data_IF_754947087473
#
_entry.id   IF_754947087473
#
_cell.length_a   1.000
_cell.length_b   1.000
_cell.length_c   1.000
_cell.angle_alpha   90.00
_cell.angle_beta   90.00
_cell.angle_gamma   90.00
#
_symmetry.space_group_name_H-M   'P 1'
#
loop_
_entity.id
_entity.type
_entity.pdbx_description
1 polymer ?
#
# COMPACT_ATOMS: atom_id res chain seq x y z
N UNK A 1 16.23 -13.63 -0.93
CA UNK A 1 16.50 -12.28 0.02
C UNK A 1 15.06 -11.58 0.45
N UNK A 2 14.54 -11.14 1.48
CA UNK A 2 13.50 -10.80 1.66
C UNK A 2 14.04 -8.99 1.34
N UNK A 3 12.67 -8.77 0.73
CA UNK A 3 12.90 -6.94 0.44
C UNK A 3 12.75 -6.33 1.67
N UNK A 4 13.67 -5.01 1.59
CA UNK A 4 13.45 -4.17 2.63
C UNK A 4 12.99 -2.88 2.30
N UNK A 5 12.11 -2.20 3.37
CA UNK A 5 11.12 -1.24 2.37
C UNK A 5 12.14 -0.31 1.47
N UNK A 6 11.80 0.47 0.75
CA UNK A 6 12.43 1.52 -0.29
C UNK A 6 13.00 2.60 0.91
N UNK A 7 14.33 3.29 0.16
CA UNK A 7 15.25 3.73 1.34
C UNK A 7 14.53 5.35 1.17
N UNK A 8 13.88 5.37 0.26
CA UNK A 8 13.07 6.90 0.42
C UNK A 8 11.67 6.19 0.35
N UNK A 9 10.59 7.10 0.83
CA UNK A 9 9.04 6.76 0.86
C UNK A 9 8.53 7.41 -0.68
N UNK A 10 7.81 5.84 -0.99
CA UNK A 10 6.60 5.88 -2.16
C UNK A 10 5.55 6.31 -1.28
N UNK A 11 4.38 7.47 -1.42
CA UNK A 11 3.36 7.29 -0.94
C UNK A 11 2.53 7.28 -2.07
N UNK A 12 1.32 6.62 -2.12
CA UNK A 12 0.48 6.78 -2.95
C UNK A 12 -1.27 7.39 -2.85
N UNK A 13 -1.58 8.07 -3.54
CA UNK A 13 -2.88 8.72 -3.64
C UNK A 13 -3.95 8.41 -4.20
N UNK A 14 -5.36 7.62 -3.29
CA UNK A 14 -6.32 6.81 -4.29
C UNK A 14 -7.48 7.82 -4.10
N UNK A 15 -7.78 7.69 -4.89
CA UNK A 15 -9.76 8.58 -4.37
C UNK A 15 -10.51 6.95 -4.20
N UNK A 16 -11.48 7.19 -3.33
CA UNK A 16 -12.25 6.14 -2.95
C UNK A 16 -13.32 5.74 -3.80
N UNK A 17 -13.76 7.01 -4.54
CA UNK A 17 -14.40 6.82 -6.04
C UNK A 17 -13.95 5.74 -7.05
N UNK A 18 -12.93 5.65 -6.80
CA UNK A 18 -12.25 3.93 -7.44
C UNK A 18 -13.13 2.72 -7.33
N UNK A 19 -13.87 2.84 -6.37
CA UNK A 19 -15.13 1.78 -5.76
C UNK A 19 -16.27 1.86 -6.26
N UNK A 20 -16.53 3.22 -6.96
CA UNK A 20 -18.26 3.65 -7.56
C UNK A 20 -18.39 2.74 -8.12
N UNK A 21 -17.99 1.77 -8.84
CA UNK A 21 -18.90 1.25 -9.95
C UNK A 21 -19.35 0.01 -9.49
N UNK A 22 -18.48 -1.08 -8.60
CA UNK A 22 -18.89 -2.05 -8.20
C UNK A 22 -20.00 -2.08 -6.88
N UNK A 23 -20.58 -2.70 -7.29
CA UNK A 23 -22.11 -2.90 -6.84
C UNK A 23 -22.14 -3.60 -5.56
N UNK A 24 -21.09 -4.79 -5.49
CA UNK A 24 -21.65 -5.91 -4.26
C UNK A 24 -20.10 -5.83 -3.47
N UNK A 25 -20.41 -6.23 -2.13
CA UNK A 25 -18.67 -6.30 -1.13
C UNK A 25 -18.28 -7.21 -1.64
N UNK A 26 -18.31 -8.22 -2.75
CA UNK A 26 -17.74 -9.48 -3.59
C UNK A 26 -16.51 -8.86 -4.23
N UNK A 27 -17.64 -7.97 -5.21
CA UNK A 27 -16.59 -7.06 -6.07
C UNK A 27 -16.00 -5.96 -5.41
N UNK A 28 -15.91 -5.43 -4.67
CA UNK A 28 -14.95 -4.74 -3.62
C UNK A 28 -14.00 -4.97 -3.34
N UNK A 29 -14.29 -6.09 -2.92
CA UNK A 29 -12.70 -7.17 -2.56
C UNK A 29 -12.03 -7.36 -2.95
N UNK A 30 -12.69 -8.11 -4.45
CA UNK A 30 -11.47 -8.67 -5.61
C UNK A 30 -10.93 -7.34 -5.96
N UNK A 31 -11.20 -6.48 -5.96
CA UNK A 31 -11.32 -4.91 -6.58
C UNK A 31 -9.91 -4.40 -5.84
N UNK A 32 -10.36 -4.40 -4.71
CA UNK A 32 -9.19 -4.25 -3.41
C UNK A 32 -8.06 -4.82 -3.29
N UNK A 33 -8.24 -6.52 -3.31
CA UNK A 33 -7.24 -7.14 -3.59
C UNK A 33 -6.58 -7.03 -4.40
N UNK A 34 -6.63 -6.84 -5.67
CA UNK A 34 -5.74 -6.27 -6.86
C UNK A 34 -4.98 -4.92 -6.32
N UNK A 35 -5.84 -4.23 -5.47
CA UNK A 35 -5.02 -2.91 -5.32
C UNK A 35 -4.58 -3.19 -4.56
N UNK A 36 -4.46 -3.59 -3.49
CA UNK A 36 -3.85 -4.22 -2.04
C UNK A 36 -2.48 -5.02 -2.77
N UNK A 37 -3.02 -6.02 -3.56
CA UNK A 37 -1.36 -6.65 -4.21
C UNK A 37 -0.57 -5.77 -4.69
N UNK A 38 -1.13 -4.86 -5.62
CA UNK A 38 0.07 -3.73 -6.20
C UNK A 38 0.81 -3.07 -5.28
N UNK A 39 0.14 -2.71 -4.41
CA UNK A 39 0.69 -1.70 -3.62
C UNK A 39 1.81 -2.50 -2.68
N UNK A 40 1.69 -3.34 -2.12
CA UNK A 40 3.06 -4.52 -1.66
C UNK A 40 3.89 -4.84 -2.81
N UNK A 41 3.60 -5.52 -3.80
CA UNK A 41 4.29 -5.76 -4.94
C UNK A 41 5.45 -4.60 -5.28
N UNK A 42 5.25 -3.93 -5.49
CA UNK A 42 5.79 -1.92 -5.60
C UNK A 42 6.89 -1.36 -4.31
N UNK A 43 6.79 -2.30 -3.15
CA UNK A 43 6.45 -1.39 -1.56
C UNK A 43 6.28 -0.29 -1.40
N UNK A 44 5.53 0.03 -1.68
CA UNK A 44 4.47 1.39 -1.47
C UNK A 44 4.92 1.62 0.49
N UNK A 45 4.72 2.40 0.55
CA UNK A 45 5.12 2.90 1.90
C UNK A 45 3.83 3.56 2.65
N UNK A 46 3.50 4.35 2.16
CA UNK A 46 1.97 4.77 2.83
C UNK A 46 0.78 5.17 1.69
N UNK A 47 -0.27 4.60 1.74
CA UNK A 47 -1.42 4.95 1.10
C UNK A 47 -2.43 6.23 1.74
N UNK A 48 -2.53 7.26 0.40
CA UNK A 48 -3.47 8.32 1.45
C UNK A 48 -4.92 8.10 0.40
N UNK A 49 -5.53 7.40 1.40
CA UNK A 49 -7.37 7.52 0.90
C UNK A 49 -8.15 8.50 0.92
N UNK A 50 -8.40 9.34 -0.59
CA UNK A 50 -8.77 10.34 -0.54
C UNK A 50 -10.35 10.45 -0.73
N UNK A 51 -11.24 11.44 -0.32
CA UNK A 51 -12.73 11.42 0.10
C UNK A 51 -12.83 12.84 -0.62
N UNK A 52 -14.10 12.91 -1.14
CA UNK A 52 -15.11 13.88 -1.99
C UNK A 52 -16.41 13.80 -0.99
N UNK A 53 -16.34 12.91 -1.02
CA UNK A 53 -17.83 13.23 -0.31
C UNK A 53 -18.18 12.41 0.94
N UNK A 54 -19.27 12.55 1.53
CA UNK A 54 -19.81 11.87 3.04
C UNK A 54 -19.71 10.14 2.73
N UNK A 55 -20.69 10.43 1.79
CA UNK A 55 -20.53 8.55 1.07
C UNK A 55 -19.20 7.78 1.09
N UNK A 56 -18.45 8.66 0.65
CA UNK A 56 -16.82 7.78 0.50
C UNK A 56 -16.27 8.20 2.00
N UNK A 57 -16.88 8.95 2.83
CA UNK A 57 -15.98 8.99 3.98
C UNK A 57 -16.38 7.97 4.58
N UNK A 58 -17.59 7.30 4.91
CA UNK A 58 -17.89 6.30 5.41
C UNK A 58 -17.86 4.57 4.50
N UNK A 59 -17.50 4.78 3.60
CA UNK A 59 -16.83 3.86 3.01
C UNK A 59 -15.50 3.23 3.24
N UNK A 60 -14.72 4.63 3.58
CA UNK A 60 -12.81 4.53 4.17
C UNK A 60 -13.03 3.22 5.31
N UNK A 61 -14.11 3.20 6.25
CA UNK A 61 -13.93 1.96 7.44
C UNK A 61 -14.10 0.45 7.02
N UNK A 62 -14.89 0.26 5.45
CA UNK A 62 -15.00 -1.10 4.84
C UNK A 62 -13.16 -1.24 4.21
N UNK A 63 -12.99 -0.17 3.02
CA UNK A 63 -11.74 0.01 3.33
C UNK A 63 -10.37 -0.63 4.19
N UNK A 64 -10.58 0.06 5.18
CA UNK A 64 -9.60 0.27 5.97
C UNK A 64 -10.04 -1.24 6.70
N UNK A 65 -10.80 -1.88 7.30
CA UNK A 65 -10.98 -3.31 7.73
C UNK A 65 -10.41 -4.27 6.84
N UNK A 66 -10.77 -4.01 5.35
CA UNK A 66 -10.29 -5.48 4.39
C UNK A 66 -8.54 -4.69 4.02
N UNK A 67 -7.92 -3.80 4.20
CA UNK A 67 -6.60 -4.02 3.62
C UNK A 67 -6.22 -4.27 5.13
N UNK A 68 -6.45 -3.85 6.68
CA UNK A 68 -5.55 -4.24 7.71
C UNK A 68 -5.89 -5.73 7.71
N UNK A 69 -7.10 -6.51 7.53
CA UNK A 69 -6.87 -8.04 7.53
C UNK A 69 -5.88 -8.57 6.40
N UNK A 70 -5.86 -7.87 5.45
CA UNK A 70 -5.11 -8.39 4.12
C UNK A 70 -3.82 -7.86 4.88
N UNK A 71 -2.79 -6.90 5.03
CA UNK A 71 -1.90 -7.01 5.87
C UNK A 71 -1.46 -7.77 6.92
N UNK A 72 -2.39 -8.02 7.84
CA UNK A 72 -2.41 -8.92 8.64
C UNK A 72 -1.63 -10.06 8.51
N UNK A 73 -0.24 -11.04 9.04
CA UNK A 73 0.11 -12.04 8.98
C UNK A 73 -0.93 -12.97 9.40
N UNK A 74 -1.16 -14.61 8.72
CA UNK A 74 -1.96 -15.54 8.33
C UNK A 74 -2.59 -15.78 10.12
N UNK A 75 -1.16 -16.39 11.10
CA UNK A 75 -1.58 -16.92 12.12
C UNK A 75 -2.14 -15.52 12.93
N UNK A 76 -1.74 -14.65 12.93
CA UNK A 76 -2.41 -13.48 13.60
C UNK A 76 -4.24 -13.17 13.61
N UNK A 77 -4.56 -13.78 12.13
CA UNK A 77 -5.65 -13.27 11.75
C UNK A 77 -7.13 -13.74 12.48
N UNK A 78 -6.67 -14.76 13.19
CA UNK A 78 -7.48 -15.35 14.34
C UNK A 78 -8.31 -14.47 15.62
N UNK A 79 -7.13 -13.37 16.01
CA UNK A 79 -7.27 -11.89 16.56
C UNK A 79 -8.03 -10.86 16.09
N UNK A 80 -8.60 -10.89 15.05
CA UNK A 80 -9.38 -9.86 14.29
C UNK A 80 -11.06 -10.79 14.82
N UNK A 81 -11.72 -9.63 15.10
CA UNK A 81 -12.73 -9.59 15.38
C UNK A 81 -13.52 -9.94 13.93
N UNK A 82 -14.69 -11.02 14.22
CA UNK A 82 -15.25 -11.42 12.63
C UNK A 82 -16.23 -9.79 12.49
N UNK A 83 -16.93 -9.20 11.53
CA UNK A 83 -17.48 -8.53 10.77
C UNK A 83 -18.16 -8.81 9.82
N UNK A 84 -19.27 -8.25 9.50
CA UNK A 84 -19.83 -8.12 7.92
C UNK A 84 -19.29 -8.02 7.08
N UNK A 85 -18.29 -6.65 7.11
CA UNK A 85 -17.37 -6.37 5.92
C UNK A 85 -16.48 -7.18 5.69
N UNK A 86 -15.97 -7.98 6.58
CA UNK A 86 -14.70 -9.18 6.42
C UNK A 86 -15.51 -10.56 5.63
N UNK A 87 -16.79 -10.71 5.63
CA UNK A 87 -17.47 -11.84 5.06
C UNK A 87 -17.11 -12.46 4.04
N UNK A 88 -16.31 -11.59 3.20
CA UNK A 88 -15.75 -11.73 1.62
C UNK A 88 -14.62 -12.04 1.62
N UNK A 89 -13.77 -11.80 2.70
CA UNK A 89 -11.87 -11.88 2.61
C UNK A 89 -11.34 -13.12 1.64
N UNK A 90 -12.18 -14.06 2.08
CA UNK A 90 -11.72 -15.42 1.29
C UNK A 90 -11.45 -15.15 0.00
N UNK A 91 -11.88 -14.29 -0.57
CA UNK A 91 -11.46 -13.33 -2.29
C UNK A 91 -10.54 -12.90 -2.24
N UNK A 92 -9.53 -12.34 -1.28
CA UNK A 92 -8.55 -11.71 -1.44
C UNK A 92 -7.34 -12.72 -1.32
N UNK A 93 -6.15 -12.31 -2.78
CA UNK A 93 -5.48 -12.64 -2.97
C UNK A 93 -4.53 -12.62 -1.94
N UNK A 94 -2.97 -14.50 -1.91
CA UNK A 94 -2.21 -13.62 -0.84
C UNK A 94 -1.52 -12.16 -1.85
N UNK A 95 -1.15 -11.78 0.19
CA UNK A 95 -0.21 -11.15 -0.31
C UNK A 95 1.10 -11.60 -0.68
N UNK A 96 1.52 -12.81 0.68
CA UNK A 96 2.69 -13.34 1.01
C UNK A 96 4.24 -12.25 0.82
N UNK A 97 3.92 -11.56 1.72
CA UNK A 97 5.06 -10.20 2.42
C UNK A 97 6.02 -11.08 2.74
N UNK A 98 6.82 -10.47 3.27
CA UNK A 98 8.18 -11.19 4.40
C UNK A 98 7.89 -11.51 5.79
N UNK A 99 6.69 -10.29 6.05
CA UNK A 99 5.88 -10.48 7.59
C UNK A 99 4.89 -11.98 7.30
N UNK A 100 4.34 -12.66 6.73
CA UNK A 100 3.48 -14.04 6.18
C UNK A 100 4.24 -15.12 6.36
N UNK A 101 5.00 -15.25 7.20
CA UNK A 101 5.19 -16.06 7.46
C UNK A 101 4.25 -17.56 7.80
N UNK A 102 4.36 -18.91 7.39
CA UNK A 102 3.48 -19.75 7.51
C UNK A 102 4.11 -21.10 8.12
N UNK A 103 5.22 -21.11 7.71
CA UNK A 103 5.76 -21.99 8.59
C UNK A 103 5.80 -22.18 10.41
N UNK A 104 5.78 -22.76 11.00
CA UNK A 104 5.79 -22.67 12.61
C UNK A 104 7.15 -23.49 12.87
N UNK A 105 8.11 -23.54 11.73
CA UNK A 105 9.33 -24.12 12.12
C UNK A 105 10.60 -22.65 12.74
N UNK A 106 11.12 -22.88 13.29
CA UNK A 106 12.26 -22.24 14.12
C UNK A 106 13.47 -22.26 13.23
N UNK A 107 13.47 -20.96 12.38
CA UNK A 107 14.66 -21.02 11.58
C UNK A 107 15.34 -19.32 12.21
N UNK A 108 16.72 -19.73 12.63
CA UNK A 108 17.47 -19.28 13.14
C UNK A 108 17.82 -17.53 12.83
N UNK A 109 17.69 -16.98 13.48
CA UNK A 109 18.00 -15.20 12.86
C UNK A 109 16.70 -15.32 12.13
N UNK A 110 15.78 -15.81 12.12
CA UNK A 110 14.23 -15.44 11.76
C UNK A 110 13.56 -14.25 12.47
N UNK A 111 12.62 -13.35 11.99
CA UNK A 111 12.38 -12.19 12.70
C UNK A 111 10.92 -12.39 12.68
N UNK A 112 9.96 -12.66 13.35
CA UNK A 112 8.53 -12.96 13.68
C UNK A 112 8.14 -11.48 14.10
N UNK A 113 6.95 -11.51 14.17
CA UNK A 113 5.49 -9.94 14.38
C UNK A 113 4.69 -11.34 14.77
N UNK A 114 4.70 -10.98 16.29
CA UNK A 114 3.77 -11.39 16.87
C UNK A 114 2.63 -9.92 18.17
N UNK A 115 1.73 -10.94 18.30
CA UNK A 115 0.33 -10.16 19.36
C UNK A 115 -0.19 -10.78 20.71
N UNK A 116 0.04 -10.49 21.34
CA UNK A 116 -0.69 -11.15 22.57
C UNK A 116 0.73 -12.55 23.09
N UNK A 117 1.39 -12.28 22.59
CA UNK A 117 2.63 -13.74 22.91
C UNK A 117 2.76 -14.55 21.71
N UNK A 118 1.75 -14.65 20.56
CA UNK A 118 1.80 -15.35 19.68
C UNK A 118 2.55 -14.83 18.71
N UNK A 119 3.58 -15.35 18.36
CA UNK A 119 4.52 -14.82 17.11
C UNK A 119 4.49 -16.14 15.82
N UNK A 120 3.41 -16.99 15.36
CA UNK A 120 3.13 -18.14 14.51
C UNK A 120 4.58 -18.93 14.98
N UNK A 121 4.42 -19.67 15.88
CA UNK A 121 5.63 -20.14 16.33
C UNK A 121 4.55 -21.20 16.98
N UNK A 122 5.41 -22.64 16.70
CA UNK A 122 4.23 -23.53 18.17
C UNK A 122 4.33 -23.62 19.64
N UNK A 123 4.75 -21.99 19.69
CA UNK A 123 4.12 -22.26 21.64
C UNK A 123 4.15 -20.64 21.34
N UNK A 124 3.35 -19.85 22.46
CA UNK A 124 3.08 -18.66 23.26
C UNK A 124 4.21 -18.33 24.42
N UNK A 125 4.30 -17.09 23.93
CA UNK A 125 5.73 -16.28 24.04
C UNK A 125 4.96 -15.42 25.79
N UNK A 126 5.92 -15.12 27.03
CA UNK A 126 5.62 -14.51 27.66
C UNK A 126 5.76 -13.39 27.85
N UNK A 127 5.90 -12.65 26.49
CA UNK A 127 6.29 -11.73 25.40
C UNK A 127 4.95 -10.38 25.13
N UNK A 128 4.29 -10.20 25.69
CA UNK A 128 3.00 -9.85 25.76
C UNK A 128 3.28 -8.32 25.41
N UNK A 129 4.06 -7.26 25.39
CA UNK A 129 4.19 -6.31 24.77
C UNK A 129 5.22 -6.07 23.65
N UNK A 130 6.05 -7.00 22.88
CA UNK A 130 6.52 -7.55 22.32
C UNK A 130 6.27 -7.35 20.74
N UNK A 131 6.38 -6.79 19.61
CA UNK A 131 5.34 -6.84 18.55
C UNK A 131 6.53 -7.56 17.65
N UNK A 132 7.87 -7.84 18.10
CA UNK A 132 9.05 -8.87 17.26
C UNK A 132 9.71 -9.35 18.47
N UNK A 133 9.85 -10.64 17.81
CA UNK A 133 10.95 -11.79 17.81
C UNK A 133 12.20 -12.23 17.22
N UNK A 134 12.90 -12.17 17.68
CA UNK A 134 14.24 -13.02 16.77
C UNK A 134 13.93 -14.66 17.17
N UNK A 135 14.37 -15.32 16.25
CA UNK A 135 14.96 -16.95 16.79
C UNK A 135 16.35 -17.41 16.88
N UNK A 136 16.38 -17.47 18.41
CA UNK A 136 18.00 -17.06 18.63
C UNK A 136 18.56 -18.29 19.04
N UNK A 137 17.45 -19.82 19.32
CA UNK A 137 17.91 -20.71 18.66
C UNK A 137 17.03 -21.35 18.55
N UNK A 138 17.20 -22.49 17.18
CA UNK A 138 16.71 -23.14 16.39
C UNK A 138 16.02 -24.54 17.13
N UNK A 139 16.78 -25.46 17.97
CA UNK A 139 16.83 -26.29 18.72
C UNK A 139 16.33 -26.49 19.58
N UNK A 140 16.79 -25.39 20.42
CA UNK A 140 16.31 -24.96 22.09
C UNK A 140 14.74 -24.27 22.04
N UNK A 141 14.09 -23.86 20.97
CA UNK A 141 13.35 -23.15 20.46
C UNK A 141 13.41 -22.00 21.42
N UNK A 142 13.87 -21.38 21.07
CA UNK A 142 13.91 -19.69 21.96
C UNK A 142 13.85 -18.73 21.39
N UNK A 143 13.61 -17.89 21.48
CA UNK A 143 13.41 -16.22 21.20
C UNK A 143 13.21 -15.04 22.18
N UNK A 144 14.11 -14.65 21.16
CA UNK A 144 14.15 -12.93 21.95
C UNK A 144 13.31 -11.90 22.14
N UNK A 145 12.72 -10.57 22.43
CA UNK A 145 12.36 -9.83 21.88
C UNK A 145 13.64 -8.96 21.18
N UNK A 146 12.49 -8.59 20.07
CA UNK A 146 13.41 -8.14 18.76
C UNK A 146 12.83 -6.89 18.88
N UNK A 147 13.88 -5.25 18.71
CA UNK A 147 13.66 -3.72 18.76
C UNK A 147 12.39 -2.98 17.46
N UNK A 148 12.59 -4.00 16.48
CA UNK A 148 12.19 -3.56 15.00
C UNK A 148 12.06 -4.87 13.56
N UNK A 149 10.85 -4.42 12.96
CA UNK A 149 10.89 -5.48 11.62
C UNK A 149 12.07 -5.23 10.45
N UNK A 150 13.00 -5.56 10.37
CA UNK A 150 13.58 -4.88 8.68
C UNK A 150 13.11 -4.77 7.42
N UNK A 151 12.44 -6.02 7.42
CA UNK A 151 11.96 -6.01 5.86
C UNK A 151 10.47 -5.42 5.74
N UNK A 152 10.04 -5.03 4.64
CA UNK A 152 9.08 -4.29 4.24
C UNK A 152 7.48 -5.43 4.70
N UNK A 153 6.97 -4.89 5.38
CA UNK A 153 5.72 -5.50 6.27
C UNK A 153 4.18 -5.02 5.80
N UNK A 154 4.72 -4.91 4.51
CA UNK A 154 3.52 -4.19 3.71
C UNK A 154 3.93 -2.11 3.72
N UNK A 155 2.27 -1.99 3.45
CA UNK A 155 1.80 0.09 3.60
C UNK A 155 1.19 0.35 5.07
N UNK A 156 1.22 1.70 5.09
CA UNK A 156 0.35 2.41 6.41
C UNK A 156 -0.81 2.94 5.13
N UNK A 157 -2.00 2.92 5.96
CA UNK A 157 -3.22 3.53 5.31
C UNK A 157 -3.38 5.24 6.31
N UNK A 158 -4.10 6.03 5.63
CA UNK A 158 -4.96 7.28 5.89
C UNK A 158 -6.10 7.48 5.56
N UNK A 159 -6.85 8.32 6.11
CA UNK A 159 -7.59 8.96 5.11
C UNK A 159 -7.92 10.81 5.04
N UNK A 160 -7.80 11.01 3.78
CA UNK A 160 -7.47 12.23 3.96
C UNK A 160 -8.55 13.09 3.27
N UNK A 161 -9.17 14.29 3.03
CA UNK A 161 -9.98 14.62 2.69
C UNK A 161 -9.36 15.78 1.47
N UNK A 162 -10.22 16.00 0.33
CA UNK A 162 -9.91 16.37 -1.17
C UNK A 162 -9.23 17.71 -0.51
N UNK A 163 -9.77 18.54 0.31
CA UNK A 163 -8.66 19.79 0.28
C UNK A 163 -7.22 19.44 1.04
N UNK A 164 -7.57 18.43 1.89
CA UNK A 164 -6.20 18.12 2.87
C UNK A 164 -5.29 17.93 1.63
N UNK A 165 -5.76 17.20 0.44
CA UNK A 165 -4.97 16.60 -0.09
C UNK A 165 -4.30 17.70 -1.39
N UNK A 166 -5.20 18.48 -2.02
CA UNK A 166 -4.91 20.03 -2.14
C UNK A 166 -3.56 20.65 -1.86
N UNK A 167 -3.66 20.51 -0.44
CA UNK A 167 -2.86 21.40 0.04
C UNK A 167 -0.98 21.24 0.23
N UNK A 168 -1.49 19.29 0.58
CA UNK A 168 -0.05 18.59 0.63
C UNK A 168 0.54 18.74 -1.39
N UNK A 169 -0.01 18.27 -2.39
CA UNK A 169 0.59 18.24 -3.67
C UNK A 169 0.26 19.81 -4.37
N UNK A 170 -0.15 20.82 -4.15
CA UNK A 170 -0.20 21.89 -5.00
C UNK A 170 1.44 22.77 -5.29
N UNK A 171 1.89 22.22 -4.27
CA UNK A 171 3.38 23.84 -3.91
C UNK A 171 4.82 22.53 -4.05
N UNK A 172 4.15 20.71 -3.90
CA UNK A 172 5.40 20.28 -4.29
C UNK A 172 5.98 19.77 -4.90
N UNK A 173 7.19 19.54 -5.72
CA UNK A 173 7.70 19.04 -6.50
C UNK A 173 7.90 17.87 -6.31
N UNK A 174 7.58 16.89 -5.76
CA UNK A 174 7.95 16.08 -5.32
C UNK A 174 6.72 14.51 -5.58
N UNK A 175 5.85 15.26 -6.56
CA UNK A 175 4.34 14.40 -6.64
C UNK A 175 4.51 14.23 -8.37
N UNK A 176 3.96 13.20 -8.40
CA UNK A 176 3.27 13.10 -9.26
C UNK A 176 2.04 12.54 -9.94
N UNK A 177 1.67 13.32 -10.89
CA UNK A 177 -0.19 13.03 -11.33
C UNK A 177 -0.24 12.13 -12.35
N UNK A 178 -0.27 10.66 -12.51
CA UNK A 178 -0.40 9.79 -13.49
C UNK A 178 -2.01 10.71 -14.65
N UNK A 179 -1.43 11.17 -15.78
CA UNK A 179 -2.27 11.44 -16.34
C UNK A 179 -2.20 11.06 -18.05
N UNK A 180 -3.18 10.63 -19.58
CA UNK A 180 -3.18 10.71 -20.35
C UNK A 180 -2.42 11.55 -20.91
N UNK A 181 -2.79 12.96 -20.23
CA UNK A 181 -1.91 14.28 -21.39
C UNK A 181 -0.49 14.59 -20.57
N UNK A 182 -0.45 13.51 -19.83
CA UNK A 182 1.15 14.19 -19.04
C UNK A 182 2.10 13.85 -20.39
N UNK A 183 3.87 14.21 -19.85
CA UNK A 183 5.11 13.80 -20.56
C UNK A 183 5.12 12.83 -20.58
N UNK A 184 5.88 12.05 -21.55
CA UNK A 184 5.98 10.87 -21.78
C UNK A 184 7.58 10.54 -20.53
N UNK A 185 7.23 9.19 -19.63
CA UNK A 185 8.09 9.27 -18.24
C UNK A 185 9.53 9.42 -19.15
N UNK A 186 10.16 9.07 -19.98
CA UNK A 186 11.45 9.19 -20.72
C UNK A 186 12.28 10.50 -20.26
N UNK A 187 10.83 11.56 -21.11
CA UNK A 187 11.35 13.07 -20.92
C UNK A 187 11.22 13.60 -19.24
N UNK A 188 11.20 12.71 -18.24
CA UNK A 188 11.68 13.25 -17.30
C UNK A 188 12.00 12.58 -16.02
N UNK A 189 12.18 11.13 -16.49
CA UNK A 189 12.85 10.08 -15.51
C UNK A 189 14.21 10.72 -14.70
N UNK A 190 15.21 11.30 -15.06
CA UNK A 190 16.06 11.28 -14.35
C UNK A 190 15.70 12.83 -13.37
N UNK A 191 14.63 13.71 -13.75
CA UNK A 191 14.15 14.75 -12.44
C UNK A 191 13.37 14.26 -11.07
N UNK A 192 13.09 12.64 -11.90
CA UNK A 192 12.01 12.10 -11.20
C UNK A 192 13.06 11.11 -10.18
N UNK A 193 14.15 11.00 -10.38
CA UNK A 193 14.96 9.84 -9.68
C UNK A 193 15.60 10.94 -8.59
N UNK A 194 16.47 12.38 -9.07
CA UNK A 194 16.65 13.17 -8.40
C UNK A 194 16.05 13.50 -7.25
N UNK A 195 14.50 13.73 -7.61
CA UNK A 195 13.52 14.31 -6.54
C UNK A 195 13.05 13.39 -5.49
N UNK A 196 13.31 12.12 -5.95
CA UNK A 196 13.28 10.75 -5.02
C UNK A 196 14.22 10.92 -4.13
N UNK A 197 15.55 11.15 -4.22
CA UNK A 197 16.75 10.67 -3.37
C UNK A 197 16.75 11.91 -2.20
N UNK A 198 16.19 13.08 -2.97
CA UNK A 198 15.55 14.30 -1.85
C UNK A 198 14.73 13.58 -0.86
N UNK A 199 13.44 14.02 -1.56
CA UNK A 199 12.19 13.62 -0.93
C UNK A 199 11.43 12.63 -0.77
N UNK A 200 12.01 11.50 -1.27
CA UNK A 200 10.48 10.73 -1.64
C UNK A 200 9.81 11.06 -2.46
N UNK A 201 8.66 10.52 -2.87
CA UNK A 201 7.18 10.60 -3.84
C UNK A 201 6.22 10.42 -3.89
N UNK A 202 5.26 11.00 -3.93
CA UNK A 202 3.91 11.03 -4.23
C UNK A 202 3.44 11.21 -4.98
N UNK A 203 2.72 9.66 -5.80
CA UNK A 203 1.72 8.95 -6.73
C UNK A 203 0.29 9.51 -6.67
N UNK A 204 -0.33 10.03 -7.30
CA UNK A 204 -1.51 10.30 -7.72
C UNK A 204 -2.02 9.73 -8.75
N UNK A 205 -3.10 8.38 -7.88
CA UNK A 205 -4.05 8.06 -9.25
C UNK A 205 -5.20 8.33 -9.22
N UNK A 206 -5.85 8.15 -10.10
CA UNK A 206 -7.55 8.19 -10.35
C UNK A 206 -8.29 9.41 -10.70
N UNK A 207 -9.24 9.13 -11.54
CA UNK A 207 -9.85 10.35 -11.98
C UNK A 207 -10.88 10.93 -10.62
N UNK A 208 -10.56 12.42 -10.64
CA UNK A 208 -11.23 13.71 -9.89
C UNK A 208 -12.59 13.71 -10.52
N UNK A 209 -13.36 13.97 -10.27
CA UNK A 209 -15.13 13.47 -10.97
C UNK A 209 -15.09 15.24 -11.44
N UNK A 210 -14.21 15.60 -10.87
CA UNK A 210 -13.98 17.41 -11.28
C UNK A 210 -12.66 17.34 -12.45
N UNK A 211 -11.65 16.67 -12.85
CA UNK A 211 -10.64 16.96 -13.03
C UNK A 211 -8.89 17.47 -11.96
N UNK A 212 -8.54 16.99 -11.36
CA UNK A 212 -7.45 17.32 -10.42
C UNK A 212 -6.33 18.46 -10.82
N UNK A 213 -6.31 18.53 -12.44
CA UNK A 213 -5.33 19.13 -12.77
C UNK A 213 -5.89 20.68 -13.05
N UNK A 214 -7.28 20.69 -12.79
CA UNK A 214 -8.26 22.21 -12.96
C UNK A 214 -8.19 22.79 -11.58
N UNK A 215 -7.76 21.66 -10.05
CA UNK A 215 -7.59 22.36 -9.10
C UNK A 215 -6.18 22.64 -8.69
N UNK A 216 -5.45 22.51 -9.11
CA UNK A 216 -4.15 22.61 -8.84
C UNK A 216 -3.03 23.72 -10.29
N UNK A 217 -3.59 25.21 -9.62
CA UNK A 217 -3.27 25.89 -9.95
C UNK A 217 -1.52 25.97 -9.59
N UNK A 218 -0.37 26.50 -10.21
CA UNK A 218 0.67 26.53 -10.10
C UNK A 218 1.59 25.29 -9.68
N UNK A 219 0.80 23.99 -10.16
CA UNK A 219 1.36 22.31 -9.82
C UNK A 219 3.00 22.45 -10.04
N UNK A 220 4.07 21.97 -9.28
CA UNK A 220 5.24 22.13 -9.14
C UNK A 220 5.74 20.71 -10.01
N UNK A 221 5.02 19.95 -9.56
CA UNK A 221 5.71 18.42 -9.73
C UNK A 221 5.48 17.79 -11.07
N UNK A 222 5.29 16.63 -11.04
CA UNK A 222 5.01 16.38 -12.70
C UNK A 222 3.95 15.60 -13.48
N UNK A 223 3.46 16.20 -14.30
CA UNK A 223 2.50 15.25 -15.03
C UNK A 223 2.80 14.31 -15.81
N UNK A 224 2.43 12.81 -15.60
CA UNK A 224 3.06 12.19 -16.70
C UNK A 224 2.40 10.62 -17.03
N UNK A 225 2.08 10.61 -18.60
CA UNK A 225 1.92 9.59 -19.18
C UNK A 225 2.33 8.42 -19.16
N UNK A 226 1.99 7.32 -18.17
CA UNK A 226 2.60 6.43 -17.81
C UNK A 226 2.33 4.52 -18.83
N UNK A 227 0.90 5.33 -19.07
CA UNK A 227 0.99 3.89 -20.70
C UNK A 227 0.30 5.06 -22.06
N UNK A 228 1.75 5.45 -22.81
CA UNK A 228 1.82 6.12 -23.83
C UNK A 228 1.02 5.11 -25.04
N UNK A 229 0.50 5.45 -26.27
CA UNK A 229 -0.16 4.89 -26.61
C UNK A 229 -1.06 3.68 -26.78
N UNK A 230 -2.02 3.77 -25.19
CA UNK A 230 -2.58 3.13 -24.69
C UNK A 230 -3.89 2.69 -26.08
N UNK A 231 -4.40 1.19 -26.23
CA UNK A 231 -5.08 0.34 -27.07
C UNK A 231 -6.74 1.20 -26.73
N UNK A 232 -6.91 1.43 -25.18
CA UNK A 232 -8.11 1.21 -24.87
C UNK A 232 -8.74 2.95 -24.61
N UNK A 233 -10.06 3.20 -24.67
CA UNK A 233 -10.37 4.54 -24.31
C UNK A 233 -10.35 5.08 -23.50
N UNK A 234 -10.25 4.42 -22.17
CA UNK A 234 -10.40 4.45 -21.00
C UNK A 234 -8.93 3.57 -20.08
N UNK A 235 -8.27 4.41 -19.49
CA UNK A 235 -7.33 2.88 -18.46
C UNK A 235 -8.13 3.37 -16.99
N UNK A 236 -8.46 1.98 -16.63
CA UNK A 236 -9.25 2.32 -14.85
C UNK A 236 -7.87 2.37 -14.22
N UNK A 237 -8.11 3.07 -13.21
CA UNK A 237 -7.30 3.96 -11.67
C UNK A 237 -6.43 2.78 -11.30
N UNK A 238 -6.74 1.51 -11.44
CA UNK A 238 -6.31 -0.35 -10.48
C UNK A 238 -5.32 -0.50 -11.79
N UNK A 239 -5.30 -0.37 -13.32
CA UNK A 239 -4.69 -0.73 -13.93
C UNK A 239 -3.24 0.89 -14.35
N UNK A 240 -4.51 1.71 -14.20
CA UNK A 240 -3.10 3.34 -13.81
C UNK A 240 -2.40 2.32 -12.82
N UNK A 241 -2.57 2.63 -11.64
CA UNK A 241 -1.87 2.24 -10.71
C UNK A 241 -0.72 1.03 -10.65
N UNK A 242 -0.92 0.08 -11.40
CA UNK A 242 -0.17 -0.82 -11.46
C UNK A 242 0.98 -0.46 -12.39
N UNK A 243 0.73 -0.01 -13.76
CA UNK A 243 1.45 0.37 -14.73
C UNK A 243 2.54 1.24 -14.50
N UNK A 244 2.06 2.73 -13.12
CA UNK A 244 2.98 3.37 -13.22
C UNK A 244 3.67 3.27 -11.99
N UNK A 245 3.22 2.33 -11.08
CA UNK A 245 4.34 1.51 -9.99
C UNK A 245 5.43 0.64 -10.73
N UNK A 246 5.09 0.22 -11.62
CA UNK A 246 5.88 -0.64 -12.23
C UNK A 246 7.15 -0.14 -12.65
N UNK A 247 6.56 1.15 -13.95
CA UNK A 247 7.34 1.77 -14.45
C UNK A 247 8.26 2.57 -13.33
N UNK A 248 7.55 3.20 -12.38
CA UNK A 248 8.47 3.76 -11.35
C UNK A 248 9.54 2.75 -10.81
N UNK A 249 9.56 1.83 -10.11
CA UNK A 249 9.58 0.69 -9.74
C UNK A 249 11.20 0.23 -10.92
N UNK A 250 10.87 0.66 -11.70
CA UNK A 250 11.87 0.27 -12.83
C UNK A 250 13.21 1.24 -12.56
N UNK A 251 12.62 2.56 -12.91
CA UNK A 251 13.37 3.78 -12.80
C UNK A 251 14.55 4.11 -11.42
N UNK A 252 13.07 3.76 -10.36
CA UNK A 252 13.59 4.49 -8.63
C UNK A 252 14.18 2.71 -8.21
N UNK A 253 15.32 2.31 -9.01
CA UNK A 253 16.05 0.81 -8.29
C UNK A 253 17.46 1.29 -7.84
#
# INVERSE_FOLDING_TARGET
MFPYPRRKKLIVLLFISILDVESSLSEITIKLSYILRTLVEFRVSEVLWIYETEKERKEWRLIKEISDYALTPPYLKKYIPKRNSLSKVGLLQPLNIPSHQVSSEFIEGEIRMGKKGDFGLRCLYDYLDSDYVVVSDSLAKKVKPYPFYPYYKGFTSRLISYQQMLEKVTHSDNVIIASRSGANLSQVEDKIREVYEENGLYLVIGPPKHGVLRDLHDFKGFIVNFIPKQGVKDVRAEEALHASLALLNFILN
#
